data_IF_101199610071
#
_entry.id   IF_101199610071
#
_cell.length_a   1.000
_cell.length_b   1.000
_cell.length_c   1.000
_cell.angle_alpha   90.00
_cell.angle_beta   90.00
_cell.angle_gamma   90.00
#
_symmetry.space_group_name_H-M   'P 1'
#
loop_
_entity.id
_entity.type
_entity.pdbx_description
1 polymer ?
#
# COMPACT_ATOMS: atom_id res chain seq x y z
N UNK A 1 13.82 0.67 5.59
CA UNK A 1 12.72 0.49 4.21
C UNK A 1 12.23 1.76 3.80
N UNK A 2 12.02 2.05 2.80
CA UNK A 2 11.36 3.35 1.75
C UNK A 2 10.62 3.02 0.99
N UNK A 3 9.01 3.44 1.19
CA UNK A 3 7.76 3.76 0.37
C UNK A 3 7.94 5.28 -0.06
N UNK A 4 7.94 4.97 -1.71
CA UNK A 4 7.99 6.67 -2.50
C UNK A 4 6.12 6.33 -2.80
N UNK A 5 5.56 8.21 -2.62
CA UNK A 5 4.28 7.91 -3.00
C UNK A 5 3.48 9.34 -4.08
N UNK A 6 4.88 10.00 -4.32
CA UNK A 6 4.70 11.46 -5.11
C UNK A 6 5.08 11.23 -6.38
N UNK A 7 4.35 10.00 -6.98
CA UNK A 7 4.65 9.43 -8.23
C UNK A 7 4.18 7.79 -8.35
N UNK A 8 4.91 6.90 -9.21
CA UNK A 8 4.86 5.26 -9.14
C UNK A 8 5.28 4.90 -7.56
N UNK A 9 4.38 3.95 -7.10
CA UNK A 9 4.67 3.37 -6.42
C UNK A 9 5.56 2.68 -5.99
N UNK A 10 7.17 2.79 -4.85
CA UNK A 10 8.13 2.50 -4.74
C UNK A 10 8.04 1.62 -3.51
N UNK A 11 8.66 0.89 -3.65
CA UNK A 11 9.69 0.21 -2.40
C UNK A 11 11.08 -0.23 -2.58
N UNK A 12 11.17 0.39 -1.55
CA UNK A 12 13.49 -0.06 -1.27
C UNK A 12 13.90 -0.06 0.20
N UNK A 13 14.20 -1.52 -0.04
CA UNK A 13 14.97 -1.87 1.04
C UNK A 13 16.67 -1.68 1.47
N UNK A 14 16.95 -1.08 2.61
CA UNK A 14 18.78 -1.08 2.06
C UNK A 14 19.06 0.09 0.70
N UNK A 15 18.51 0.76 0.43
CA UNK A 15 18.84 1.18 -0.85
C UNK A 15 18.59 0.64 -1.97
N UNK A 16 17.92 -0.53 -1.98
CA UNK A 16 18.02 -1.57 -3.06
C UNK A 16 16.04 -1.83 -3.35
N UNK A 17 15.59 -1.28 -4.54
CA UNK A 17 14.42 -1.59 -5.63
C UNK A 17 13.79 -2.49 -5.23
N UNK A 18 12.88 -3.08 -4.63
CA UNK A 18 11.96 -4.35 -4.56
C UNK A 18 10.72 -4.84 -5.18
N UNK A 19 10.60 -5.38 -5.77
CA UNK A 19 9.26 -5.16 -6.78
C UNK A 19 8.49 -5.18 -5.67
N UNK A 20 7.24 -4.52 -6.62
CA UNK A 20 5.78 -4.45 -5.35
C UNK A 20 5.03 -5.60 -6.63
N UNK A 21 3.92 -6.50 -5.84
CA UNK A 21 3.06 -8.06 -6.53
C UNK A 21 1.90 -6.65 -6.72
N UNK A 22 1.00 -7.88 -6.87
CA UNK A 22 0.24 -7.30 -7.98
C UNK A 22 -0.77 -5.77 -7.31
N UNK A 23 -1.68 -5.56 -8.17
CA UNK A 23 -2.00 -3.87 -8.34
C UNK A 23 -3.10 -4.04 -6.59
N UNK A 24 -3.49 -4.68 -5.98
CA UNK A 24 -4.27 -4.72 -4.49
C UNK A 24 -3.34 -4.70 -3.32
N UNK A 25 -1.93 -5.50 -3.65
CA UNK A 25 -0.86 -5.06 -2.81
C UNK A 25 -0.33 -3.91 -2.93
N UNK A 26 -0.31 -3.37 -4.01
CA UNK A 26 0.13 -1.82 -3.93
C UNK A 26 -0.87 -1.11 -3.44
N UNK A 27 -2.27 -1.30 -3.91
CA UNK A 27 -2.84 -0.29 -2.62
C UNK A 27 -2.94 -0.82 -1.37
N UNK A 28 -3.06 -1.84 -1.00
CA UNK A 28 -2.80 -2.46 1.11
C UNK A 28 -1.09 -1.35 0.92
N UNK A 29 -0.51 -1.13 0.51
CA UNK A 29 0.71 -0.55 1.18
C UNK A 29 0.62 0.76 0.82
N UNK A 30 -0.13 1.18 -0.10
CA UNK A 30 -0.50 2.88 -0.65
C UNK A 30 -1.16 3.26 0.98
N UNK A 31 -2.00 2.30 1.19
CA UNK A 31 -3.09 2.92 2.45
C UNK A 31 -1.89 2.84 3.67
N UNK A 32 -1.17 1.68 3.83
CA UNK A 32 -0.70 1.64 5.05
C UNK A 32 0.31 2.55 5.12
N UNK A 33 0.94 3.22 4.36
CA UNK A 33 2.24 4.10 3.83
C UNK A 33 1.30 5.57 4.38
N UNK A 34 0.19 5.79 4.19
CA UNK A 34 -0.44 6.91 4.27
C UNK A 34 -0.97 7.20 5.56
N UNK A 35 -1.24 5.83 6.35
CA UNK A 35 -1.36 5.85 7.63
C UNK A 35 0.05 5.32 8.73
N UNK A 36 0.72 5.83 8.31
CA UNK A 36 2.11 5.07 9.20
C UNK A 36 1.82 5.42 10.10
N UNK A 37 2.07 5.11 11.11
CA UNK A 37 2.50 4.70 12.90
C UNK A 37 1.74 4.54 13.46
N UNK A 38 0.11 4.37 12.60
CA UNK A 38 -1.19 4.32 13.26
C UNK A 38 -1.88 2.76 12.40
N UNK A 39 -2.72 2.57 13.42
CA UNK A 39 -3.78 1.29 12.91
C UNK A 39 -4.56 1.40 12.14
N UNK A 40 -4.72 0.65 10.65
CA UNK A 40 -5.40 0.47 9.92
C UNK A 40 -6.78 -0.17 9.91
N UNK A 41 -7.88 0.12 10.51
CA UNK A 41 -8.74 -0.87 10.25
C UNK A 41 -9.22 -1.34 9.23
N UNK A 42 -9.17 -3.40 9.39
CA UNK A 42 -9.51 -3.88 8.12
C UNK A 42 -10.61 -3.46 6.84
N UNK A 43 -11.66 -2.98 7.31
CA UNK A 43 -12.37 -2.15 6.69
C UNK A 43 -12.42 -1.14 6.02
N UNK A 44 -10.85 0.01 5.90
CA UNK A 44 -10.60 0.83 5.53
C UNK A 44 -9.66 -0.25 4.30
N UNK A 45 -9.00 -1.17 4.76
CA UNK A 45 -7.95 -2.01 3.50
C UNK A 45 -8.93 -2.16 2.62
N UNK A 46 -10.67 -3.00 3.06
CA UNK A 46 -11.30 -3.57 2.04
C UNK A 46 -11.39 -2.63 1.40
N UNK A 47 -12.36 -1.42 2.02
CA UNK A 47 -12.81 -0.71 0.95
C UNK A 47 -11.64 0.10 -0.13
N UNK A 48 -10.47 0.58 0.26
CA UNK A 48 -9.70 0.45 -0.28
C UNK A 48 -9.09 -0.22 -1.67
N UNK A 49 -9.38 -1.70 -1.56
CA UNK A 49 -8.72 -2.66 -2.28
C UNK A 49 -10.24 -3.29 -3.18
N UNK A 50 -11.45 -3.06 -3.18
CA UNK A 50 -12.37 -3.38 -3.44
C UNK A 50 -13.52 -2.17 -3.74
N UNK A 51 -13.43 -0.91 -3.29
CA UNK A 51 -14.32 0.24 -3.26
C UNK A 51 -15.83 -0.74 -2.75
N UNK A 52 -17.02 -0.61 -3.76
CA UNK A 52 -18.35 -0.89 -3.25
C UNK A 52 -18.20 -2.18 -3.75
N UNK A 53 -17.65 -2.87 -4.04
CA UNK A 53 -17.92 -4.07 -4.37
C UNK A 53 -17.09 -5.43 -4.44
N UNK A 54 -16.67 -5.74 -3.16
CA UNK A 54 -15.89 -6.83 -2.26
C UNK A 54 -16.85 -7.93 -2.65
N UNK A 55 -15.57 -9.12 -3.21
CA UNK A 55 -16.13 -10.51 -3.36
C UNK A 55 -16.97 -11.04 -2.33
#
# INVERSE_FOLDING_TARGET
MNIGLLGPLELSQDGVPRPLGGPRQQIVLAVLALHANQVAPQELLVDAVWGESPP
#
